data_IF_145655649318
#
_entry.id   IF_145655649318
#
_cell.length_a   1.000
_cell.length_b   1.000
_cell.length_c   1.000
_cell.angle_alpha   90.00
_cell.angle_beta   90.00
_cell.angle_gamma   90.00
#
_symmetry.space_group_name_H-M   'P 1'
#
loop_
_entity.id
_entity.type
_entity.pdbx_description
1 polymer ?
#
# COMPACT_ATOMS: atom_id res chain seq x y z
N UNK A 1 37.89 -20.40 5.27
CA UNK A 1 37.36 -19.11 4.71
C UNK A 1 36.16 -18.89 3.99
N UNK A 2 35.11 -20.11 3.78
CA UNK A 2 34.20 -20.16 3.02
C UNK A 2 33.20 -20.22 3.88
N UNK A 3 32.70 -20.52 5.18
CA UNK A 3 31.89 -20.56 5.33
C UNK A 3 31.12 -19.17 6.05
N UNK A 4 32.25 -18.02 6.65
CA UNK A 4 31.71 -16.31 6.53
C UNK A 4 31.45 -15.83 5.57
N UNK A 5 31.88 -16.11 4.64
CA UNK A 5 31.15 -15.63 2.75
C UNK A 5 29.40 -16.23 2.53
N UNK A 6 29.30 -17.55 2.88
CA UNK A 6 28.06 -18.02 2.36
C UNK A 6 27.15 -17.32 3.94
N UNK A 7 27.58 -17.14 5.12
CA UNK A 7 26.32 -16.64 6.22
C UNK A 7 26.20 -15.51 5.75
N UNK A 8 27.44 -14.93 4.99
CA UNK A 8 27.33 -13.39 5.29
C UNK A 8 26.27 -13.41 3.65
N UNK A 9 26.36 -13.67 2.74
CA UNK A 9 25.18 -13.89 1.50
C UNK A 9 24.02 -14.25 2.11
N UNK A 10 23.77 -15.41 2.66
CA UNK A 10 22.54 -15.76 3.06
C UNK A 10 21.86 -14.78 4.27
N UNK A 11 22.63 -14.26 4.81
CA UNK A 11 22.13 -12.67 5.65
C UNK A 11 21.44 -11.87 4.32
N UNK A 12 22.12 -11.44 3.86
CA UNK A 12 22.04 -10.44 3.18
C UNK A 12 20.53 -10.55 2.20
N UNK A 13 20.53 -11.82 1.99
CA UNK A 13 19.28 -12.37 0.51
C UNK A 13 18.48 -12.42 1.94
N UNK A 14 18.15 -12.78 2.55
CA UNK A 14 16.96 -12.96 4.02
C UNK A 14 16.73 -11.13 4.64
N UNK A 15 17.88 -10.59 4.62
CA UNK A 15 17.60 -9.20 4.77
C UNK A 15 16.64 -8.30 3.95
N UNK A 16 16.95 -9.04 3.02
CA UNK A 16 16.39 -8.21 1.58
C UNK A 16 15.18 -8.38 1.34
N UNK A 17 15.07 -9.68 1.62
CA UNK A 17 13.54 -10.23 1.62
C UNK A 17 12.30 -9.42 3.06
N UNK A 18 13.22 -9.42 3.98
CA UNK A 18 12.53 -8.17 5.12
C UNK A 18 12.38 -6.80 5.07
N UNK A 19 12.31 -6.98 3.38
CA UNK A 19 12.55 -5.04 2.87
C UNK A 19 11.61 -4.40 2.84
N UNK A 20 10.36 -4.60 3.80
CA UNK A 20 9.20 -3.80 4.07
C UNK A 20 8.62 -3.58 2.84
N UNK A 21 7.96 -5.06 3.39
CA UNK A 21 6.54 -5.74 2.38
C UNK A 21 5.22 -4.83 3.25
N UNK A 22 4.75 -3.81 2.51
CA UNK A 22 3.68 -3.32 3.19
C UNK A 22 2.10 -3.95 2.20
N UNK A 23 1.04 -4.30 3.00
CA UNK A 23 -0.01 -4.59 3.20
C UNK A 23 -0.94 -3.40 2.93
N UNK A 24 -1.93 -3.27 1.89
CA UNK A 24 -3.21 -2.02 1.65
C UNK A 24 -4.33 -2.44 1.51
N UNK A 25 -5.85 -2.29 1.64
CA UNK A 25 -6.66 -2.24 1.14
C UNK A 25 -6.78 -2.37 -0.27
N UNK A 26 -7.51 -2.61 -1.07
CA UNK A 26 -7.55 -2.22 -2.61
C UNK A 26 -9.09 -2.39 -2.92
N UNK A 27 -9.84 -2.85 -2.77
CA UNK A 27 -11.52 -3.19 -2.70
C UNK A 27 -11.93 -1.43 -2.58
N UNK A 28 -13.34 -1.76 -3.56
CA UNK A 28 -14.08 -0.23 -3.68
C UNK A 28 -15.39 -0.31 -2.75
N UNK A 29 -15.25 -1.35 -1.49
CA UNK A 29 -16.24 -1.19 -1.03
C UNK A 29 -16.27 -0.18 0.46
N UNK A 30 -17.08 0.41 0.79
CA UNK A 30 -17.14 0.75 2.39
C UNK A 30 -16.21 0.37 3.28
N UNK A 31 -16.95 -1.14 3.35
CA UNK A 31 -16.24 -2.00 4.28
C UNK A 31 -15.02 -2.91 3.45
N UNK A 32 -13.69 -2.83 3.76
CA UNK A 32 -12.98 -3.21 2.70
C UNK A 32 -12.43 -5.04 2.95
N UNK A 33 -12.50 -6.26 1.96
CA UNK A 33 -12.31 -6.81 2.37
C UNK A 33 -11.06 -7.72 1.57
N UNK A 34 -10.67 -6.82 0.98
CA UNK A 34 -9.32 -7.40 0.12
C UNK A 34 -8.28 -6.79 -0.18
N UNK A 35 -6.77 -7.40 0.00
CA UNK A 35 -5.65 -6.53 0.42
C UNK A 35 -4.72 -7.03 -0.79
N UNK A 36 -3.46 -5.84 -1.17
CA UNK A 36 -3.21 -6.25 -1.95
C UNK A 36 -1.27 -5.83 -1.21
N UNK A 37 -0.57 -6.59 -1.62
CA UNK A 37 1.15 -5.93 -1.38
C UNK A 37 1.69 -5.02 -2.53
N UNK A 38 1.73 -3.66 -1.41
CA UNK A 38 2.64 -2.60 -2.18
C UNK A 38 3.82 -3.30 -2.59
N UNK A 39 3.96 -3.03 -3.73
CA UNK A 39 5.80 -2.99 -4.37
C UNK A 39 6.39 -2.19 -3.86
N UNK A 40 7.99 -2.50 -3.89
CA UNK A 40 8.65 -2.00 -3.26
C UNK A 40 8.86 -0.41 -3.87
N UNK A 41 9.07 0.42 -2.66
CA UNK A 41 8.64 2.21 -2.94
C UNK A 41 7.35 2.70 -3.06
N UNK A 42 6.17 2.00 -3.03
CA UNK A 42 5.07 2.10 -2.58
C UNK A 42 4.92 2.34 -0.77
N UNK A 43 4.78 3.64 -0.62
CA UNK A 43 5.16 3.84 0.90
C UNK A 43 3.39 3.87 1.47
N UNK A 44 2.37 4.36 1.09
CA UNK A 44 1.48 4.98 0.96
C UNK A 44 0.10 4.09 0.58
N UNK A 45 -0.62 3.67 1.43
CA UNK A 45 -1.82 3.16 1.11
C UNK A 45 -2.92 4.60 1.58
N UNK A 46 -3.66 4.46 0.41
CA UNK A 46 -4.24 5.48 0.16
C UNK A 46 -6.00 5.19 -0.29
N UNK A 47 -6.97 6.13 0.24
CA UNK A 47 -8.38 5.57 -0.24
C UNK A 47 -8.94 7.16 -0.45
N UNK A 48 -9.16 7.55 -1.19
CA UNK A 48 -9.71 8.23 -2.20
C UNK A 48 -11.70 8.25 -2.11
N UNK A 49 -12.03 8.71 -1.85
CA UNK A 49 -13.62 9.05 -2.01
C UNK A 49 -14.19 10.01 -2.85
N UNK A 50 -15.41 9.96 -3.92
CA UNK A 50 -15.49 10.79 -4.92
C UNK A 50 -16.88 10.60 -5.52
N UNK A 51 -17.51 11.80 -5.77
CA UNK A 51 -19.61 11.28 -6.20
C UNK A 51 -19.55 10.78 -7.71
N UNK A 52 -19.62 9.97 -8.25
CA UNK A 52 -20.20 9.92 -10.00
C UNK A 52 -21.21 9.28 -10.28
N UNK A 53 -22.34 9.81 -10.79
CA UNK A 53 -23.52 10.27 -10.87
C UNK A 53 -24.55 9.57 -9.55
N UNK A 54 -24.57 10.22 -8.83
CA UNK A 54 -24.81 10.62 -7.47
C UNK A 54 -24.54 9.91 -6.26
N UNK A 55 -23.52 8.91 -7.07
CA UNK A 55 -23.40 7.82 -5.45
C UNK A 55 -21.90 8.10 -5.54
N UNK A 56 -21.26 7.89 -4.24
CA UNK A 56 -20.21 8.11 -3.60
C UNK A 56 -19.07 6.53 -4.43
N UNK A 57 -18.10 6.86 -4.60
CA UNK A 57 -17.44 5.65 -4.97
C UNK A 57 -15.83 5.71 -4.19
N UNK A 58 -15.30 4.38 -3.88
CA UNK A 58 -14.33 5.04 -2.91
C UNK A 58 -13.13 4.01 -3.68
N UNK A 59 -11.40 4.09 -4.07
CA UNK A 59 -10.70 3.85 -4.39
C UNK A 59 -9.74 3.73 -3.47
N UNK A 60 -8.90 2.48 -3.50
CA UNK A 60 -7.66 1.99 -2.39
C UNK A 60 -6.94 1.68 -3.67
N UNK A 61 -5.43 1.81 -2.62
CA UNK A 61 -4.50 1.02 -2.99
C UNK A 61 -3.47 1.52 -2.41
N UNK A 62 -2.34 1.10 -3.09
CA UNK A 62 -0.51 1.64 -3.03
C UNK A 62 -0.43 2.60 -3.83
N UNK A 63 0.47 3.75 -3.26
CA UNK A 63 1.07 4.42 -3.88
C UNK A 63 2.08 4.75 -3.47
N UNK A 64 3.35 5.35 -4.28
CA UNK A 64 4.21 5.88 -3.91
C UNK A 64 4.14 7.14 -3.24
N UNK A 65 3.64 8.35 -3.75
CA UNK A 65 2.83 9.33 -3.39
C UNK A 65 1.16 9.24 -3.22
N UNK A 66 1.07 10.48 -2.16
CA UNK A 66 -0.08 10.70 -1.68
C UNK A 66 -1.32 11.47 -2.78
N UNK A 67 -1.95 10.61 -3.86
CA UNK A 67 -2.81 10.89 -4.35
C UNK A 67 -3.45 12.42 -4.33
N UNK A 68 -3.95 13.04 -5.46
CA UNK A 68 -4.91 14.31 -5.55
C UNK A 68 -6.09 13.61 -5.64
N UNK A 69 -6.82 14.57 -4.65
CA UNK A 69 -8.40 14.47 -4.41
C UNK A 69 -8.69 14.27 -5.95
N UNK A 70 -9.69 13.51 -6.50
CA UNK A 70 -10.29 13.19 -7.57
C UNK A 70 -11.26 14.32 -7.48
N UNK A 71 -12.01 14.56 -9.54
CA UNK A 71 -12.81 15.70 -9.34
C UNK A 71 -13.95 14.67 -8.75
N UNK A 72 -14.63 16.04 -8.39
CA UNK A 72 -15.90 15.77 -7.57
C UNK A 72 -15.64 14.95 -6.00
N UNK A 73 -14.71 14.85 -5.65
CA UNK A 73 -14.11 14.29 -4.45
C UNK A 73 -14.56 14.86 -3.21
N UNK A 74 -14.55 13.65 -2.16
CA UNK A 74 -14.89 14.31 -0.71
C UNK A 74 -14.00 14.03 -0.01
N UNK A 75 -13.12 13.25 -0.43
CA UNK A 75 -11.57 13.40 0.87
C UNK A 75 -10.46 12.51 0.07
N UNK A 76 -9.44 12.30 0.15
CA UNK A 76 -8.40 11.80 0.40
C UNK A 76 -7.66 11.48 1.76
N UNK A 77 -7.17 10.11 1.89
CA UNK A 77 -6.92 9.68 3.06
C UNK A 77 -5.64 8.75 2.68
N UNK A 78 -4.22 9.07 3.42
CA UNK A 78 -3.36 8.72 2.87
C UNK A 78 -2.68 8.11 4.60
N UNK A 79 -2.01 6.88 4.03
CA UNK A 79 -1.26 6.59 5.93
C UNK A 79 0.24 6.12 5.62
N UNK A 80 0.20 5.11 6.42
CA UNK A 80 2.26 4.62 5.81
C UNK A 80 2.07 2.92 6.71
N UNK A 81 1.34 2.96 7.66
CA UNK A 81 0.83 1.76 8.36
C UNK A 81 0.08 0.61 7.22
N UNK A 82 0.24 -1.05 7.48
CA UNK A 82 -0.48 -1.70 7.14
C UNK A 82 -2.06 -1.57 7.13
N UNK A 83 -2.43 -2.02 6.03
CA UNK A 83 -4.00 -1.82 6.14
C UNK A 83 -4.92 -0.57 6.56
N UNK A 84 -4.20 0.33 6.95
CA UNK A 84 -4.63 1.78 7.60
C UNK A 84 -5.59 2.51 6.87
N UNK A 85 -5.50 2.63 5.35
CA UNK A 85 -7.02 2.76 4.51
C UNK A 85 -8.20 2.32 4.52
N UNK A 86 -8.65 1.67 5.47
CA UNK A 86 -9.99 1.24 6.07
C UNK A 86 -10.89 1.82 5.50
#
# INVERSE_FOLDING_TARGET
MKTLLLTLVVLTIACLDLGYTKTCFNDDLANPKTTELCRHSMYFCFKNSWIAGGVERIERGCSLTCPDIKYNGKYIYCCTRDNCNA
#
